data_IF_933608533303
#
_entry.id   IF_933608533303
#
_cell.length_a   1.000
_cell.length_b   1.000
_cell.length_c   1.000
_cell.angle_alpha   90.00
_cell.angle_beta   90.00
_cell.angle_gamma   90.00
#
_symmetry.space_group_name_H-M   'P 1'
#
loop_
_entity.id
_entity.type
_entity.pdbx_description
1 polymer ?
#
# COMPACT_ATOMS: atom_id res chain seq x y z
N UNK A 1 -9.20 13.43 -13.94
CA UNK A 1 -8.23 13.70 -13.48
C UNK A 1 -8.61 15.32 -13.28
N UNK A 2 -9.19 16.68 -13.94
CA UNK A 2 -9.96 17.21 -13.67
C UNK A 2 -10.80 17.63 -12.30
N UNK A 3 -11.97 16.87 -11.78
CA UNK A 3 -12.57 16.99 -10.71
C UNK A 3 -11.66 16.55 -9.40
N UNK A 4 -10.07 16.25 -9.98
CA UNK A 4 -9.40 15.74 -8.42
C UNK A 4 -8.67 17.09 -8.57
N UNK A 5 -8.33 17.60 -9.52
CA UNK A 5 -7.18 19.43 -9.70
C UNK A 5 -8.04 19.81 -9.30
N UNK A 6 -9.41 20.27 -9.37
CA UNK A 6 -10.66 21.32 -8.79
C UNK A 6 -10.68 21.21 -7.69
N UNK A 7 -10.29 20.25 -6.99
CA UNK A 7 -10.52 20.13 -5.05
C UNK A 7 -9.39 19.76 -4.65
N UNK A 8 -8.23 19.95 -5.24
CA UNK A 8 -6.87 19.70 -4.99
C UNK A 8 -6.51 21.65 -4.87
N UNK A 9 -7.43 22.40 -5.65
CA UNK A 9 -7.17 23.87 -5.79
C UNK A 9 -8.04 24.11 -5.06
N UNK A 10 -9.30 24.14 -4.57
CA UNK A 10 -10.23 24.39 -3.38
C UNK A 10 -10.30 24.30 -2.07
N UNK A 11 -10.07 22.96 -2.04
CA UNK A 11 -10.22 22.69 -0.39
C UNK A 11 -8.88 23.13 0.39
N UNK A 12 -9.18 23.65 1.11
CA UNK A 12 -8.07 23.71 2.80
C UNK A 12 -7.30 23.12 3.56
N UNK A 13 -7.74 22.21 3.00
CA UNK A 13 -6.81 20.77 3.58
C UNK A 13 -6.21 20.18 2.73
N UNK A 14 -4.81 19.30 3.03
CA UNK A 14 -4.15 18.23 2.82
C UNK A 14 -4.98 17.35 1.51
N UNK A 15 -5.02 16.82 0.57
CA UNK A 15 -5.31 15.69 -0.06
C UNK A 15 -4.82 14.99 -0.32
N UNK A 16 -5.19 13.82 -0.15
CA UNK A 16 -4.72 12.51 -0.38
C UNK A 16 -5.90 11.94 -1.31
N UNK A 17 -4.89 11.29 -2.54
CA UNK A 17 -5.67 10.39 -3.48
C UNK A 17 -5.59 9.01 -3.38
N UNK A 18 -6.54 8.29 -3.17
CA UNK A 18 -6.84 6.11 -2.71
C UNK A 18 -6.79 6.22 -3.67
N UNK A 19 -6.46 4.82 -3.38
CA UNK A 19 -7.00 3.57 -4.59
C UNK A 19 -7.67 2.74 -3.94
N UNK A 20 -8.89 1.61 -4.12
CA UNK A 20 -9.70 1.24 -2.99
C UNK A 20 -9.66 -0.72 -3.29
N UNK A 21 -8.25 -0.74 -4.08
CA UNK A 21 -8.27 -2.46 -3.67
C UNK A 21 -7.11 -3.19 -5.03
N UNK A 22 -7.27 -1.77 -6.25
CA UNK A 22 -6.82 -2.40 -7.65
C UNK A 22 -5.61 -2.00 -7.54
N UNK A 23 -4.89 -0.96 -6.70
CA UNK A 23 -3.25 -0.78 -6.86
C UNK A 23 -3.04 0.73 -8.00
N UNK A 24 -2.22 1.66 -7.41
CA UNK A 24 -1.82 2.67 -8.40
C UNK A 24 -0.67 2.07 -9.65
N UNK A 25 -0.31 2.07 -10.48
CA UNK A 25 0.40 2.28 -11.44
C UNK A 25 1.66 3.64 -11.89
N UNK A 26 2.41 3.29 -11.76
CA UNK A 26 3.68 4.59 -12.03
C UNK A 26 2.96 6.11 -12.83
N UNK A 27 2.28 5.05 -14.02
CA UNK A 27 1.59 6.64 -15.32
C UNK A 27 0.18 7.21 -14.53
N UNK A 28 -0.50 6.39 -13.47
CA UNK A 28 -1.57 6.93 -12.51
C UNK A 28 -1.17 8.22 -11.95
N UNK A 29 0.22 7.13 -10.99
CA UNK A 29 0.88 8.84 -9.88
C UNK A 29 1.32 9.77 -10.81
N UNK A 30 2.21 9.50 -11.83
CA UNK A 30 2.67 10.75 -12.28
C UNK A 30 1.58 11.99 -13.14
N UNK A 31 0.29 11.48 -13.31
CA UNK A 31 -0.94 11.95 -13.43
C UNK A 31 -1.69 13.10 -12.78
N UNK A 32 -1.73 11.99 -11.36
CA UNK A 32 -2.04 12.76 -10.37
C UNK A 32 -1.11 13.97 -9.98
N UNK A 33 0.28 13.76 -10.10
CA UNK A 33 1.44 14.60 -9.74
C UNK A 33 1.53 15.97 -10.13
N UNK A 34 0.89 15.82 -11.31
CA UNK A 34 0.87 16.78 -12.64
C UNK A 34 -0.35 17.40 -12.20
N UNK A 35 -1.48 17.47 -11.83
CA UNK A 35 -2.10 18.19 -11.58
C UNK A 35 -2.44 18.66 -9.65
N UNK A 36 -0.95 18.67 -9.31
CA UNK A 36 -0.40 18.99 -7.66
C UNK A 36 -1.02 17.89 -6.75
N UNK A 37 -1.22 16.74 -6.85
CA UNK A 37 -1.81 16.04 -5.68
C UNK A 37 -0.22 15.96 -5.18
N UNK A 38 0.10 15.51 -3.48
CA UNK A 38 1.32 15.43 -3.14
C UNK A 38 1.10 14.58 -2.33
N UNK A 39 -0.05 13.42 -2.22
CA UNK A 39 0.30 12.62 -1.35
C UNK A 39 -1.03 11.26 -1.86
N UNK A 40 -0.19 10.02 -1.95
CA UNK A 40 -1.30 8.94 -2.22
C UNK A 40 -1.09 7.82 -1.47
N UNK A 41 -2.07 7.20 -1.40
CA UNK A 41 -2.56 5.71 -0.86
C UNK A 41 -2.50 4.77 -2.15
N UNK A 42 -1.64 3.51 -2.26
CA UNK A 42 -1.59 3.08 -3.44
C UNK A 42 -2.72 1.92 -3.27
N UNK A 43 -3.21 1.25 -2.19
CA UNK A 43 -4.28 0.37 -2.16
C UNK A 43 -4.59 -0.25 -2.72
N UNK A 44 -3.34 -1.54 -3.06
CA UNK A 44 -3.30 -2.69 -3.73
C UNK A 44 -3.53 -3.69 -3.23
N UNK A 45 -3.77 -4.69 -4.19
CA UNK A 45 -4.71 -6.20 -4.00
C UNK A 45 -3.94 -7.13 -3.43
N UNK A 46 -4.86 -7.66 -2.85
CA UNK A 46 -4.35 -8.49 -1.65
C UNK A 46 -4.98 -8.60 -0.77
N UNK A 47 -5.96 -7.89 -0.13
CA UNK A 47 -6.75 -7.62 1.20
C UNK A 47 -7.84 -8.00 0.67
N UNK A 48 -9.10 -6.54 1.08
CA UNK A 48 -10.53 -6.46 0.66
C UNK A 48 -10.23 -6.24 -0.63
N UNK A 49 -11.72 -6.99 -1.61
CA UNK A 49 -11.19 -7.02 -2.82
C UNK A 49 -12.85 -6.25 -3.13
N UNK A 50 -13.05 -5.55 -3.83
CA UNK A 50 -14.31 -4.05 -4.16
C UNK A 50 -14.48 -5.40 -5.26
N UNK A 51 -14.14 -6.00 -6.55
CA UNK A 51 -14.45 -6.21 -7.52
C UNK A 51 -15.54 -7.86 -6.94
N UNK A 52 -15.09 -8.65 -5.83
CA UNK A 52 -15.62 -9.80 -4.98
C UNK A 52 -16.63 -9.07 -3.96
N UNK A 53 -16.61 -8.20 -3.47
CA UNK A 53 -18.03 -7.70 -3.02
C UNK A 53 -18.95 -7.46 -3.52
N UNK A 54 -18.31 -6.69 -4.82
CA UNK A 54 -19.71 -6.20 -5.32
C UNK A 54 -20.27 -7.29 -6.86
N UNK A 55 -19.28 -8.23 -7.02
CA UNK A 55 -19.54 -9.76 -7.81
C UNK A 55 -20.59 -10.63 -5.98
N UNK A 56 -20.70 -10.37 -5.24
CA UNK A 56 -21.48 -10.92 -4.41
C UNK A 56 -22.69 -10.47 -3.99
N UNK A 57 -22.60 -9.21 -4.36
CA UNK A 57 -24.05 -8.42 -4.10
C UNK A 57 -24.74 -8.57 -5.53
N UNK A 58 -24.15 -9.24 -6.64
CA UNK A 58 -25.42 -9.56 -8.22
C UNK A 58 -25.29 -10.95 -8.07
N UNK A 59 -26.80 -11.29 -7.94
CA UNK A 59 -27.44 -12.32 -8.17
C UNK A 59 -26.71 -13.48 -9.23
N UNK A 60 -26.05 -13.06 -10.73
CA UNK A 60 -25.91 -14.09 -11.54
C UNK A 60 -23.95 -14.14 -11.27
N UNK A 61 -23.38 -13.27 -10.25
CA UNK A 61 -22.28 -13.42 -9.76
C UNK A 61 -21.12 -13.51 -10.86
N UNK A 62 -21.68 -12.69 -12.31
CA UNK A 62 -21.02 -12.84 -13.39
C UNK A 62 -19.20 -12.15 -13.51
N UNK A 63 -19.12 -11.41 -12.56
CA UNK A 63 -17.69 -10.44 -12.42
C UNK A 63 -16.47 -12.07 -11.31
N UNK A 64 -16.93 -12.79 -11.73
CA UNK A 64 -16.09 -13.48 -11.09
C UNK A 64 -14.34 -14.09 -11.74
N UNK A 65 -14.50 -13.59 -13.12
CA UNK A 65 -13.11 -13.59 -13.88
C UNK A 65 -12.14 -12.52 -13.71
N UNK A 66 -12.73 -10.88 -13.03
CA UNK A 66 -11.99 -9.62 -12.54
C UNK A 66 -11.60 -10.20 -10.85
N UNK A 67 -11.38 -11.48 -10.20
CA UNK A 67 -10.79 -11.94 -8.65
C UNK A 67 -9.70 -11.61 -8.54
N UNK A 68 -9.10 -11.47 -9.77
CA UNK A 68 -7.31 -11.23 -9.89
C UNK A 68 -7.30 -9.81 -10.37
N UNK A 69 -7.73 -8.78 -10.50
CA UNK A 69 -7.88 -7.65 -11.37
C UNK A 69 -6.71 -7.02 -10.64
N UNK A 70 -5.69 -6.30 -11.19
CA UNK A 70 -5.28 -5.35 -10.72
C UNK A 70 -4.11 -5.69 -9.81
N UNK A 71 -3.06 -4.77 -9.47
CA UNK A 71 -1.72 -5.11 -8.96
C UNK A 71 -1.42 -5.06 -7.51
N UNK A 72 -0.69 -6.14 -7.29
CA UNK A 72 -0.24 -6.53 -5.57
C UNK A 72 -0.08 -4.46 -4.53
N UNK A 73 -0.05 -4.70 -3.29
CA UNK A 73 0.28 -3.37 -2.45
C UNK A 73 1.85 -3.88 -2.96
N UNK A 74 2.65 -4.63 -2.95
CA UNK A 74 4.28 -4.50 -3.01
C UNK A 74 4.22 -3.75 -4.64
N UNK A 75 3.47 -4.70 -5.47
CA UNK A 75 3.60 -4.05 -7.07
C UNK A 75 3.79 -2.17 -7.31
N UNK A 76 2.77 -2.18 -6.33
CA UNK A 76 2.27 -1.17 -6.62
C UNK A 76 3.06 0.14 -5.55
N UNK A 77 3.87 -0.29 -4.64
CA UNK A 77 4.53 0.33 -3.73
C UNK A 77 5.78 0.90 -5.05
N UNK A 78 6.68 -0.08 -5.53
CA UNK A 78 7.54 -0.62 -6.35
C UNK A 78 7.89 0.79 -7.38
N UNK A 79 6.32 0.32 -8.24
CA UNK A 79 5.89 1.42 -9.33
C UNK A 79 5.79 3.19 -9.01
N UNK A 80 5.42 3.12 -7.15
CA UNK A 80 5.59 4.62 -6.97
C UNK A 80 6.62 5.08 -7.02
N UNK A 81 7.31 4.45 -6.59
CA UNK A 81 9.26 4.83 -6.39
C UNK A 81 9.64 4.84 -7.97
N UNK A 82 9.38 4.51 -9.45
CA UNK A 82 9.68 4.53 -10.50
C UNK A 82 8.67 5.85 -10.86
N UNK A 83 8.30 6.27 -10.24
CA UNK A 83 7.68 7.39 -11.65
C UNK A 83 8.25 8.69 -11.34
N UNK A 84 7.98 9.38 -12.03
CA UNK A 84 9.16 11.08 -12.42
C UNK A 84 7.73 11.59 -11.63
N UNK A 85 8.11 11.73 -10.40
CA UNK A 85 7.14 12.61 -9.57
C UNK A 85 7.63 12.24 -8.49
N UNK A 86 7.54 13.94 -7.42
CA UNK A 86 7.70 13.49 -5.53
C UNK A 86 6.50 13.64 -5.08
N UNK A 87 5.83 12.47 -4.58
CA UNK A 87 4.57 12.49 -3.91
C UNK A 87 5.51 11.81 -2.49
N UNK A 88 4.19 12.29 -1.31
CA UNK A 88 4.13 11.43 0.21
C UNK A 88 3.14 10.28 -0.98
N UNK A 89 4.07 8.77 0.21
CA UNK A 89 3.72 7.64 -0.16
C UNK A 89 2.74 6.83 0.72
N UNK A 90 1.31 6.62 0.76
CA UNK A 90 1.04 5.58 1.74
C UNK A 90 0.67 4.25 1.32
N UNK A 91 1.02 2.88 1.72
CA UNK A 91 0.68 1.78 1.49
C UNK A 91 -0.46 1.22 2.70
N UNK A 92 -1.19 0.56 1.65
CA UNK A 92 -2.49 -0.10 1.93
C UNK A 92 -2.82 -1.36 1.26
N UNK A 93 -3.67 -2.20 1.24
CA UNK A 93 -4.52 -3.21 0.88
C UNK A 93 -3.18 -4.42 1.38
N UNK A 94 -4.40 -5.16 1.79
CA UNK A 94 -3.67 -6.80 2.19
C UNK A 94 -2.81 -6.68 3.67
N UNK A 95 -2.76 -5.39 3.98
CA UNK A 95 -2.28 -5.47 5.69
C UNK A 95 -2.85 -6.34 6.84
N UNK A 96 -1.70 -7.53 7.19
CA UNK A 96 -2.63 -8.35 7.98
C UNK A 96 -1.58 -8.55 9.48
N UNK A 97 -0.75 -8.20 9.80
CA UNK A 97 0.35 -8.19 10.75
C UNK A 97 0.80 -7.14 10.98
N UNK A 98 1.64 -6.76 12.20
CA UNK A 98 2.74 -5.60 12.34
C UNK A 98 3.95 -6.00 11.30
N UNK A 99 4.17 -7.57 10.88
CA UNK A 99 4.94 -7.72 9.75
C UNK A 99 5.11 -7.20 7.93
N UNK A 100 3.69 -6.98 8.20
CA UNK A 100 3.36 -6.62 6.87
C UNK A 100 3.34 -4.93 6.99
N UNK A 101 3.12 -4.32 7.82
CA UNK A 101 3.31 -2.89 7.71
C UNK A 101 4.84 -2.50 7.87
N UNK A 102 5.93 -3.48 8.62
CA UNK A 102 7.34 -3.59 8.64
C UNK A 102 7.46 -3.77 6.58
N UNK A 103 7.30 -4.71 6.07
CA UNK A 103 7.85 -4.75 5.07
C UNK A 103 7.04 -3.67 4.28
N UNK A 104 6.28 -2.95 4.31
CA UNK A 104 5.59 -2.06 3.42
C UNK A 104 6.35 -0.42 3.81
N UNK A 105 6.90 -0.68 5.17
CA UNK A 105 7.92 0.78 5.24
C UNK A 105 8.99 0.70 4.82
N UNK A 106 9.68 -0.44 5.08
CA UNK A 106 10.82 -0.68 4.26
C UNK A 106 10.77 -1.10 2.82
N UNK A 107 9.75 -1.18 2.23
CA UNK A 107 9.55 -0.39 0.67
C UNK A 107 9.64 1.01 0.07
N UNK A 108 9.01 1.47 1.07
CA UNK A 108 9.51 3.30 1.30
C UNK A 108 7.88 3.65 1.34
N UNK A 109 6.95 3.11 1.82
CA UNK A 109 5.84 3.79 2.62
C UNK A 109 6.10 4.81 3.45
N UNK A 110 5.70 5.38 3.63
CA UNK A 110 5.61 6.82 5.17
C UNK A 110 4.78 6.51 5.94
N UNK A 111 3.80 5.75 5.68
CA UNK A 111 2.64 5.61 6.45
C UNK A 111 2.11 4.02 6.17
N UNK A 112 1.17 3.32 6.99
CA UNK A 112 0.81 2.26 6.49
C UNK A 112 -0.53 1.91 7.36
N UNK A 113 -1.82 2.33 5.86
CA UNK A 113 -3.19 1.64 6.13
C UNK A 113 -3.97 0.34 6.56
N UNK A 114 -4.89 -0.06 7.33
CA UNK A 114 -5.51 -1.12 7.77
C UNK A 114 -7.06 -1.17 7.48
N UNK A 115 -7.91 -1.63 7.16
CA UNK A 115 -9.37 -1.79 7.06
C UNK A 115 -9.93 -3.22 7.21
N UNK A 116 -9.78 -4.07 6.53
CA UNK A 116 -10.59 -5.25 6.55
C UNK A 116 -10.02 -6.38 7.84
N UNK A 117 -8.80 -6.21 8.31
CA UNK A 117 -7.96 -6.90 9.24
C UNK A 117 -8.79 -6.07 10.53
N UNK A 118 -8.89 -4.88 10.61
CA UNK A 118 -8.77 -4.41 11.99
C UNK A 118 -10.59 -4.64 12.03
N UNK A 119 -11.62 -4.20 11.02
CA UNK A 119 -13.00 -4.15 11.13
C UNK A 119 -13.21 -5.68 11.14
N UNK A 120 -12.70 -6.69 10.57
CA UNK A 120 -13.15 -8.29 11.10
C UNK A 120 -12.87 -8.48 12.37
N UNK A 121 -11.58 -8.10 13.12
CA UNK A 121 -11.48 -7.89 14.48
C UNK A 121 -12.42 -7.66 15.17
N UNK A 122 -12.15 -5.61 15.01
CA UNK A 122 -13.43 -5.84 15.94
C UNK A 122 -15.20 -6.66 16.17
N UNK A 123 -15.34 -6.71 14.47
CA UNK A 123 -16.79 -7.65 14.44
C UNK A 123 -16.55 -8.71 15.59
N UNK A 124 -15.64 -9.40 15.40
CA UNK A 124 -15.56 -10.72 16.30
C UNK A 124 -14.96 -10.52 17.84
N UNK A 125 -14.29 -9.84 18.35
CA UNK A 125 -13.51 -9.57 19.33
C UNK A 125 -14.09 -8.59 19.89
N UNK A 126 -14.82 -7.56 19.69
CA UNK A 126 -14.94 -6.15 20.34
C UNK A 126 -13.74 -5.11 20.55
N UNK A 127 -14.09 -4.18 21.12
CA UNK A 127 -13.38 -2.85 21.15
C UNK A 127 -12.09 -3.16 21.75
N UNK A 128 -12.35 -3.50 23.15
CA UNK A 128 -11.22 -4.23 23.84
C UNK A 128 -9.95 -4.91 23.41
N UNK A 129 -10.49 -5.60 22.88
CA UNK A 129 -9.70 -7.23 22.21
C UNK A 129 -8.70 -5.98 20.99
N UNK A 130 -9.64 -5.44 20.11
CA UNK A 130 -8.89 -4.58 19.39
C UNK A 130 -7.78 -3.57 19.73
N UNK A 131 -8.37 -2.89 20.56
CA UNK A 131 -7.39 -2.12 21.36
C UNK A 131 -5.78 -2.98 21.34
N UNK A 132 -5.94 -3.87 22.06
CA UNK A 132 -5.25 -4.72 22.26
C UNK A 132 -4.30 -5.44 21.47
N UNK A 133 -5.17 -5.71 20.25
CA UNK A 133 -4.84 -5.99 18.71
C UNK A 133 -3.74 -4.70 18.37
N UNK A 134 -3.99 -3.56 18.39
CA UNK A 134 -3.22 -2.59 18.06
C UNK A 134 -2.10 -1.88 18.63
N UNK A 135 -1.94 -2.45 20.40
CA UNK A 135 -1.19 -2.26 20.90
C UNK A 135 0.15 -3.30 21.04
N UNK A 136 -0.13 -4.82 20.76
CA UNK A 136 0.93 -5.52 20.45
C UNK A 136 1.35 -5.40 18.95
N UNK A 137 0.93 -4.87 17.93
CA UNK A 137 1.18 -4.57 16.84
C UNK A 137 2.57 -3.34 16.47
N UNK A 138 2.21 -2.68 17.65
CA UNK A 138 2.98 -1.41 18.16
C UNK A 138 4.46 -1.75 18.80
N UNK A 139 4.59 -2.72 19.75
CA UNK A 139 5.63 -3.41 20.32
C UNK A 139 6.67 -4.70 19.32
N UNK A 140 5.39 -5.11 18.71
CA UNK A 140 5.73 -5.88 17.63
C UNK A 140 6.55 -5.18 16.72
N UNK A 141 6.28 -4.02 16.36
CA UNK A 141 6.97 -2.82 15.13
C UNK A 141 8.11 -2.50 15.92
N UNK A 142 8.33 -1.97 17.01
CA UNK A 142 9.62 -1.79 17.79
C UNK A 142 10.55 -2.92 17.76
N UNK A 143 10.20 -4.23 17.89
CA UNK A 143 10.64 -5.25 18.07
C UNK A 143 12.05 -5.08 16.50
N UNK A 144 10.43 -5.26 15.07
CA UNK A 144 11.20 -4.87 13.85
C UNK A 144 11.97 -4.12 13.72
N UNK A 145 11.88 -3.03 13.84
CA UNK A 145 13.25 -1.87 14.16
C UNK A 145 14.10 -2.06 14.56
N UNK A 146 14.08 -2.83 15.99
CA UNK A 146 15.52 -3.33 16.79
C UNK A 146 16.49 -4.26 15.76
N UNK A 147 15.05 -5.29 15.54
CA UNK A 147 16.44 -6.49 14.63
C UNK A 147 17.05 -5.59 13.13
N UNK A 148 16.75 -4.69 12.73
CA UNK A 148 17.29 -4.14 11.65
C UNK A 148 18.09 -2.78 12.33
N UNK A 149 18.58 -2.43 13.29
CA UNK A 149 19.02 -1.47 13.53
C UNK A 149 18.38 -0.05 13.34
N UNK A 150 17.12 0.13 13.14
CA UNK A 150 16.32 1.08 12.38
C UNK A 150 16.04 1.94 13.92
N UNK A 151 15.85 3.11 13.82
CA UNK A 151 15.61 3.91 15.17
C UNK A 151 14.65 5.06 14.36
N UNK A 152 14.36 5.13 13.30
CA UNK A 152 13.15 6.38 12.69
C UNK A 152 12.90 4.88 10.99
N UNK A 153 11.68 5.25 11.15
CA UNK A 153 11.37 5.01 9.95
C UNK A 153 11.80 5.45 8.28
N UNK A 154 12.46 6.29 8.70
CA UNK A 154 13.05 7.14 6.75
C UNK A 154 14.18 5.91 7.14
N UNK A 155 14.67 5.52 8.06
CA UNK A 155 16.06 4.52 7.92
C UNK A 155 15.90 3.21 7.14
N UNK A 156 14.11 2.63 7.61
CA UNK A 156 14.13 1.27 7.00
C UNK A 156 13.92 1.47 5.18
N UNK A 157 14.04 2.30 4.74
CA UNK A 157 14.18 2.44 3.15
C UNK A 157 15.75 1.94 2.93
N UNK A 158 16.40 1.98 3.59
CA UNK A 158 17.83 1.47 3.89
C UNK A 158 18.22 -0.01 3.70
N UNK A 159 17.07 -0.67 4.02
CA UNK A 159 17.11 -2.42 4.39
C UNK A 159 17.11 -2.99 2.98
N UNK A 160 17.96 -4.06 2.64
CA UNK A 160 18.34 -4.75 1.10
C UNK A 160 17.69 -5.40 1.15
N UNK A 161 16.17 -5.72 0.42
CA UNK A 161 14.96 -6.38 -0.04
C UNK A 161 15.59 -7.42 -1.23
N UNK A 162 14.84 -8.46 -1.02
CA UNK A 162 15.04 -9.32 -2.31
C UNK A 162 13.41 -9.88 -2.78
N UNK A 163 13.38 -9.99 -4.14
CA UNK A 163 11.92 -10.30 -4.55
C UNK A 163 12.24 -11.80 -4.97
N UNK A 164 11.59 -12.48 -5.24
CA UNK A 164 10.84 -13.56 -5.69
C UNK A 164 9.60 -13.63 -6.24
N UNK A 165 9.50 -14.86 -7.10
CA UNK A 165 8.06 -14.95 -7.90
C UNK A 165 7.51 -13.86 -8.94
N UNK A 166 6.24 -13.67 -8.82
CA UNK A 166 5.45 -12.89 -9.94
C UNK A 166 6.23 -11.14 -9.10
N UNK A 167 6.45 -10.90 -8.15
CA UNK A 167 6.79 -9.51 -8.11
C UNK A 167 8.41 -9.36 -8.68
N UNK A 168 9.41 -10.23 -8.82
CA UNK A 168 10.47 -10.24 -9.77
C UNK A 168 10.25 -10.52 -11.00
N UNK A 169 8.98 -10.60 -11.45
CA UNK A 169 8.95 -11.17 -12.97
C UNK A 169 8.56 -9.59 -13.42
N UNK A 170 7.40 -8.90 -12.34
CA UNK A 170 6.78 -7.78 -12.97
C UNK A 170 7.72 -6.66 -12.91
N UNK A 171 8.68 -6.45 -12.13
CA UNK A 171 9.91 -5.83 -11.62
C UNK A 171 10.95 -5.87 -13.07
N UNK A 172 11.29 -7.36 -13.72
CA UNK A 172 11.65 -7.30 -14.90
C UNK A 172 10.89 -6.74 -16.27
N UNK A 173 9.93 -7.44 -16.16
CA UNK A 173 9.23 -6.40 -17.11
C UNK A 173 8.99 -5.26 -17.17
N UNK A 174 8.96 -4.58 -15.96
CA UNK A 174 8.91 -3.05 -15.93
C UNK A 174 10.52 -1.92 -15.30
N UNK A 175 11.00 -2.74 -15.85
CA UNK A 175 12.81 -2.02 -16.09
C UNK A 175 12.68 -2.28 -14.58
N UNK A 176 12.22 -2.36 -13.40
CA UNK A 176 12.39 -1.80 -12.34
C UNK A 176 13.69 -2.75 -11.58
N UNK A 177 14.98 -2.00 -11.12
CA UNK A 177 16.01 -1.99 -11.09
C UNK A 177 16.27 -3.01 -9.50
N UNK A 178 15.94 -4.67 -9.56
CA UNK A 178 16.21 -5.47 -8.55
C UNK A 178 17.42 -5.31 -7.30
N UNK A 179 18.68 -4.99 -8.51
CA UNK A 179 19.77 -4.54 -7.68
C UNK A 179 19.97 -3.48 -6.72
N UNK A 180 19.10 -2.40 -6.91
CA UNK A 180 18.88 -1.48 -6.57
C UNK A 180 18.32 -1.50 -5.22
N UNK A 181 17.17 -2.51 -5.12
CA UNK A 181 16.73 -2.56 -3.93
C UNK A 181 17.49 -3.60 -2.79
N UNK A 182 18.44 -4.75 -3.65
CA UNK A 182 18.83 -5.62 -3.19
C UNK A 182 20.32 -5.37 -2.33
N UNK A 183 20.69 -3.86 -2.53
CA UNK A 183 21.92 -3.54 -2.42
C UNK A 183 21.54 -2.15 -1.48
N UNK A 184 20.64 -1.57 -1.10
CA UNK A 184 20.22 -0.86 0.03
C UNK A 184 21.01 -0.90 0.82
N UNK A 185 21.93 -0.19 1.73
CA UNK A 185 23.08 0.45 2.26
C UNK A 185 22.45 1.91 3.18
#
# INVERSE_FOLDING_TARGET
MELIQEIQQTIAVPLIVKEVGFGMTRETIEQLAQIGVKTIDVSGRGGTSFTQIENARREKRELTYLADWGQSTVTSLLEAHEANATVDILASGGIRSAYDIFKALCLGAQAVGTSGTVLTHLMNHGVEETILLIKQWQEELRLLYTLVGARTTNELKYQSLIFSGAVKDWCEAREISLVKYGRRN
#
